data_IF_769881603347
#
_entry.id   IF_769881603347
#
_cell.length_a   1.000
_cell.length_b   1.000
_cell.length_c   1.000
_cell.angle_alpha   90.00
_cell.angle_beta   90.00
_cell.angle_gamma   90.00
#
_symmetry.space_group_name_H-M   'P 1'
#
loop_
_entity.id
_entity.type
_entity.pdbx_description
1 polymer ?
#
# COMPACT_ATOMS: atom_id res chain seq x y z
N UNK A 1 6.06 16.90 -7.66
CA UNK A 1 4.45 16.92 -6.58
C UNK A 1 5.53 16.93 -5.26
N UNK A 2 6.55 16.25 -4.90
CA UNK A 2 7.41 16.65 -3.42
C UNK A 2 7.63 18.04 -3.04
N UNK A 3 7.65 19.08 -3.90
CA UNK A 3 8.08 20.21 -4.03
C UNK A 3 8.79 21.04 -2.72
N UNK A 4 7.48 20.74 -1.71
CA UNK A 4 6.62 21.27 -0.34
C UNK A 4 7.20 20.73 0.79
N UNK A 5 7.63 19.44 0.49
CA UNK A 5 7.93 18.77 1.24
C UNK A 5 9.19 18.31 0.74
N UNK A 6 10.14 17.88 0.17
CA UNK A 6 11.47 17.88 -0.11
C UNK A 6 11.89 18.42 -1.40
N UNK A 7 12.87 19.13 -1.75
CA UNK A 7 13.62 19.74 -2.68
C UNK A 7 14.78 18.85 -3.16
N UNK A 8 14.65 18.22 -4.50
CA UNK A 8 16.04 17.40 -4.90
C UNK A 8 16.32 18.62 -5.69
N UNK A 9 17.69 18.50 -5.84
CA UNK A 9 18.62 19.36 -6.56
C UNK A 9 18.76 18.62 -8.33
N UNK A 10 18.40 17.35 -8.44
CA UNK A 10 18.04 17.18 -9.50
C UNK A 10 17.69 15.78 -9.67
N UNK A 11 16.76 15.30 -10.94
CA UNK A 11 16.34 14.18 -10.89
C UNK A 11 17.33 12.67 -10.41
N UNK A 12 18.47 12.53 -11.14
CA UNK A 12 19.42 11.67 -10.54
C UNK A 12 19.31 11.52 -9.30
N UNK A 13 19.47 12.84 -8.18
CA UNK A 13 19.26 12.69 -6.84
C UNK A 13 18.32 12.13 -6.35
N UNK A 14 16.87 12.59 -7.20
CA UNK A 14 15.53 12.03 -6.42
C UNK A 14 16.11 9.88 -7.16
N UNK A 15 16.75 10.04 -8.18
CA UNK A 15 16.79 8.65 -8.44
C UNK A 15 17.51 8.16 -7.20
N UNK A 16 18.46 8.30 -6.84
CA UNK A 16 19.49 7.86 -5.81
C UNK A 16 18.58 8.05 -4.71
N UNK A 17 17.96 8.46 -4.02
CA UNK A 17 16.97 8.26 -3.07
C UNK A 17 16.15 7.28 -2.88
N UNK A 18 15.66 7.27 -3.99
CA UNK A 18 14.69 5.77 -4.26
C UNK A 18 14.86 4.66 -4.59
N UNK A 19 16.70 4.23 -4.58
CA UNK A 19 16.91 3.30 -5.06
C UNK A 19 17.51 2.84 -3.43
N UNK A 20 17.60 3.89 -2.40
CA UNK A 20 18.18 3.91 -1.10
C UNK A 20 16.75 3.06 -0.56
N UNK A 21 15.84 3.72 -0.75
CA UNK A 21 14.56 3.33 -0.41
C UNK A 21 14.20 1.94 -0.97
N UNK A 22 14.31 1.49 -2.40
CA UNK A 22 14.60 -0.04 -2.55
C UNK A 22 15.40 -0.67 -1.51
N UNK A 23 16.17 -0.20 -1.36
CA UNK A 23 17.55 -1.21 -0.79
C UNK A 23 17.37 -1.75 0.51
N UNK A 24 16.30 -1.22 1.16
CA UNK A 24 16.45 -1.23 2.62
C UNK A 24 15.61 -2.62 2.86
N UNK A 25 16.04 -3.04 4.44
CA UNK A 25 14.94 -4.26 4.39
C UNK A 25 14.64 -3.89 5.84
N UNK A 26 13.11 -4.12 5.78
CA UNK A 26 12.40 -4.53 5.08
C UNK A 26 12.23 -3.21 3.92
N UNK A 27 12.25 -3.59 2.27
CA UNK A 27 11.98 -2.15 1.28
C UNK A 27 10.93 -1.94 1.45
N UNK A 28 10.94 -0.30 1.10
CA UNK A 28 9.94 1.11 1.38
C UNK A 28 9.14 1.11 0.17
N UNK A 29 9.68 0.80 -0.98
CA UNK A 29 9.53 1.39 -2.09
C UNK A 29 9.22 0.00 -2.88
N UNK A 30 8.85 0.33 -4.24
CA UNK A 30 9.04 -0.80 -5.50
C UNK A 30 9.44 -0.27 -6.63
N UNK A 31 9.86 -0.27 -7.67
CA UNK A 31 10.15 0.23 -9.06
C UNK A 31 9.25 -1.11 -9.93
N UNK A 32 8.17 -0.38 -10.53
CA UNK A 32 7.63 -0.76 -11.59
C UNK A 32 7.81 -1.12 -12.72
N UNK A 33 7.61 -2.55 -13.34
CA UNK A 33 7.75 -2.86 -14.99
C UNK A 33 7.28 -1.15 -15.45
N UNK A 34 7.90 -0.79 -16.70
CA UNK A 34 7.38 -0.16 -18.21
C UNK A 34 5.62 -0.92 -18.65
N UNK A 35 4.86 -0.06 -18.41
CA UNK A 35 3.89 -0.92 -19.38
C UNK A 35 4.07 -0.16 -20.95
N UNK A 36 3.22 -0.69 -21.89
CA UNK A 36 3.36 -0.34 -23.55
C UNK A 36 2.81 1.25 -23.03
N UNK A 37 3.48 2.10 -24.01
CA UNK A 37 3.04 3.33 -24.25
C UNK A 37 3.79 4.07 -23.02
N UNK A 38 4.30 3.55 -22.07
CA UNK A 38 4.91 4.79 -20.74
C UNK A 38 6.06 4.66 -21.57
N UNK A 39 6.37 6.25 -21.06
CA UNK A 39 7.58 6.87 -21.07
C UNK A 39 8.55 6.70 -19.98
N UNK A 40 7.79 6.62 -18.47
CA UNK A 40 8.63 7.04 -17.13
C UNK A 40 8.57 6.43 -16.48
N UNK A 41 9.27 6.21 -15.48
CA UNK A 41 9.17 5.05 -14.02
C UNK A 41 8.15 5.34 -13.43
N UNK A 42 7.26 4.14 -12.78
CA UNK A 42 6.92 4.49 -11.97
C UNK A 42 7.56 3.75 -10.40
N UNK A 43 7.09 4.20 -9.45
CA UNK A 43 7.52 3.96 -8.11
C UNK A 43 5.77 3.72 -7.16
N UNK A 44 6.40 2.86 -6.26
CA UNK A 44 4.76 2.26 -5.33
C UNK A 44 5.51 1.89 -3.83
N UNK A 45 4.44 2.45 -3.27
CA UNK A 45 5.07 2.09 -1.25
C UNK A 45 4.58 1.52 -0.95
N UNK A 46 5.00 0.26 -0.12
CA UNK A 46 4.99 -0.93 0.44
C UNK A 46 4.18 -0.71 1.68
N UNK A 47 3.64 0.50 2.10
CA UNK A 47 3.53 0.42 3.43
C UNK A 47 1.95 0.17 3.35
N UNK A 48 1.04 -0.60 2.80
CA UNK A 48 -0.18 -0.84 2.63
C UNK A 48 -0.22 -2.37 2.07
N UNK A 49 0.91 -2.91 2.27
CA UNK A 49 1.31 -4.10 2.14
C UNK A 49 1.96 -4.42 0.61
N UNK A 50 1.63 -5.87 0.76
CA UNK A 50 2.64 -6.29 -0.90
C UNK A 50 2.20 -5.60 -1.91
N UNK A 51 2.36 -5.30 -3.10
CA UNK A 51 1.95 -5.11 -4.00
C UNK A 51 1.94 -5.97 -5.50
N UNK A 52 1.15 -6.58 -5.77
CA UNK A 52 1.34 -7.39 -7.08
C UNK A 52 0.96 -6.65 -8.44
N UNK A 53 2.73 -6.96 -9.05
CA UNK A 53 3.03 -6.12 -10.29
C UNK A 53 2.30 -5.85 -11.37
N UNK A 54 1.20 -7.44 -11.57
CA UNK A 54 0.24 -7.11 -12.49
C UNK A 54 -0.66 -6.15 -12.60
N UNK A 55 -1.52 -6.05 -11.28
CA UNK A 55 -2.12 -4.77 -10.91
C UNK A 55 -2.36 -3.27 -10.72
N UNK A 56 -0.31 -2.83 -10.66
CA UNK A 56 -0.15 -1.95 -10.74
C UNK A 56 0.13 -1.66 -12.27
N UNK A 57 0.07 -1.69 -12.72
CA UNK A 57 0.23 -1.57 -14.27
C UNK A 57 -1.11 -0.49 -15.22
N UNK A 58 -1.88 -0.61 -13.98
CA UNK A 58 -3.61 0.11 -14.09
C UNK A 58 -3.73 1.53 -14.29
N UNK A 59 -3.84 2.42 -14.58
CA UNK A 59 -3.90 4.06 -14.52
C UNK A 59 -4.60 3.76 -13.30
N UNK A 60 -3.39 4.75 -12.61
CA UNK A 60 -3.81 5.38 -10.90
C UNK A 60 -5.40 5.61 -10.97
N UNK A 61 -5.71 5.31 -10.78
CA UNK A 61 -7.18 5.66 -10.36
C UNK A 61 -7.41 5.88 -8.83
N UNK A 62 -8.22 6.94 -8.59
CA UNK A 62 -8.14 7.24 -6.97
C UNK A 62 -8.55 5.87 -6.43
N UNK A 63 -8.18 5.77 -5.07
CA UNK A 63 -9.19 4.83 -4.25
C UNK A 63 -10.21 5.27 -4.60
N UNK A 64 -11.44 4.45 -5.05
CA UNK A 64 -12.81 4.89 -4.78
C UNK A 64 -12.73 5.02 -3.11
N UNK A 65 -13.12 5.83 -2.01
CA UNK A 65 -13.63 6.13 -1.48
C UNK A 65 -14.47 4.57 -1.16
N UNK A 66 -14.05 3.77 -0.03
CA UNK A 66 -14.38 2.77 0.26
C UNK A 66 -15.69 3.03 0.58
N UNK A 67 -17.04 3.18 0.18
CA UNK A 67 -18.19 3.76 0.95
C UNK A 67 -18.14 3.21 2.54
N UNK A 68 -18.01 4.83 3.20
CA UNK A 68 -18.10 4.50 4.76
C UNK A 68 -18.75 3.44 5.01
N UNK A 69 -19.85 2.90 4.56
CA UNK A 69 -20.91 1.74 4.41
C UNK A 69 -20.64 0.74 4.27
N UNK A 70 -19.69 0.19 3.84
CA UNK A 70 -18.60 -0.94 3.44
C UNK A 70 -17.73 -1.61 4.49
N UNK A 71 -16.89 0.09 4.88
CA UNK A 71 -15.86 -0.18 5.91
C UNK A 71 -16.48 -0.98 7.13
N UNK A 72 -17.89 0.36 7.50
CA UNK A 72 -18.45 -0.32 8.30
C UNK A 72 -19.36 -1.53 9.09
N UNK A 73 -19.73 -1.98 7.77
CA UNK A 73 -19.97 -3.54 7.31
C UNK A 73 -19.31 -4.43 7.68
N UNK A 74 -18.02 -4.17 6.83
CA UNK A 74 -16.88 -4.82 7.81
C UNK A 74 -16.14 -5.02 8.79
N UNK A 75 -16.29 -3.83 9.83
CA UNK A 75 -16.12 -3.67 10.89
C UNK A 75 -17.14 -4.49 11.76
N UNK A 76 -18.49 -4.19 11.49
CA UNK A 76 -19.57 -4.89 12.71
C UNK A 76 -18.99 -6.85 12.28
N UNK A 77 -18.88 -7.20 11.29
CA UNK A 77 -19.10 -8.61 10.92
C UNK A 77 -17.51 -8.87 11.58
N UNK A 78 -16.22 -8.17 12.26
CA UNK A 78 -15.02 -8.71 12.29
C UNK A 78 -15.69 -8.59 14.23
N UNK A 79 -16.06 -7.35 14.33
CA UNK A 79 -16.42 -7.30 15.83
C UNK A 79 -17.50 -8.23 16.21
N UNK A 80 -18.24 -9.32 15.95
CA UNK A 80 -19.45 -10.26 15.66
C UNK A 80 -18.45 -11.60 15.71
N UNK A 81 -17.35 -11.42 14.87
CA UNK A 81 -16.57 -12.68 14.95
C UNK A 81 -15.27 -13.08 16.13
N UNK A 82 -14.75 -11.93 16.60
CA UNK A 82 -14.08 -11.64 18.22
C UNK A 82 -14.78 -12.15 18.81
N UNK A 83 -16.41 -11.59 18.98
CA UNK A 83 -17.11 -11.89 20.58
C UNK A 83 -17.40 -13.49 20.12
N UNK A 84 -17.84 -13.84 19.15
CA UNK A 84 -17.80 -15.52 19.07
C UNK A 84 -16.85 -16.21 19.42
N UNK A 85 -15.38 -15.91 18.62
CA UNK A 85 -14.02 -16.17 19.24
C UNK A 85 -14.01 -16.35 20.06
N UNK A 86 -14.01 -15.25 21.34
CA UNK A 86 -13.75 -15.09 22.44
C UNK A 86 -14.28 -15.90 23.32
N UNK A 87 -15.88 -15.78 23.23
CA UNK A 87 -16.53 -16.83 24.00
C UNK A 87 -16.48 -18.29 23.93
N UNK A 88 -15.73 -18.92 22.68
CA UNK A 88 -15.32 -19.92 22.25
C UNK A 88 -13.93 -20.34 23.20
N UNK A 89 -12.98 -19.20 23.27
CA UNK A 89 -11.81 -19.43 23.92
C UNK A 89 -12.30 -19.39 25.36
N UNK A 90 -12.95 -18.62 26.31
CA UNK A 90 -13.09 -19.00 27.46
C UNK A 90 -14.24 -20.37 27.66
N UNK A 91 -14.99 -20.71 26.98
CA UNK A 91 -15.89 -21.95 26.74
C UNK A 91 -14.55 -23.10 27.05
N UNK A 92 -13.56 -23.11 26.70
CA UNK A 92 -12.18 -24.11 26.54
C UNK A 92 -11.33 -24.21 27.11
N UNK A 93 -11.22 -22.39 28.01
CA UNK A 93 -10.17 -22.76 28.89
C UNK A 93 -10.51 -22.77 29.92
N UNK A 94 -11.93 -22.62 30.50
CA UNK A 94 -12.54 -22.76 32.05
C UNK A 94 -12.61 -24.22 32.27
#
# INVERSE_FOLDING_TARGET
>A
RSERMARFGSIEELRDNLDLMIGRRPPLILLLERAPGQREERYVHLFSGPVEVSAAAAPWQPPASSDASDLEARVRALEEEVGALRAKIEALGG
#
